data_IF_477022190339
#
_entry.id   IF_477022190339
#
_cell.length_a   1.000
_cell.length_b   1.000
_cell.length_c   1.000
_cell.angle_alpha   90.00
_cell.angle_beta   90.00
_cell.angle_gamma   90.00
#
_symmetry.space_group_name_H-M   'P 1'
#
loop_
_entity.id
_entity.type
_entity.pdbx_description
1 polymer ?
#
# COMPACT_ATOMS: atom_id res chain seq x y z
N UNK A 1 -1.74 -8.05 -33.52
CA UNK A 1 -0.67 -8.77 -32.94
C UNK A 1 -0.36 -8.01 -31.53
N UNK A 2 -0.42 -8.41 -30.54
CA UNK A 2 -0.52 -7.42 -29.12
C UNK A 2 0.95 -7.86 -28.25
N UNK A 3 2.13 -6.55 -28.34
CA UNK A 3 2.78 -6.59 -27.94
C UNK A 3 2.77 -6.54 -26.68
N UNK A 4 3.70 -8.32 -25.79
CA UNK A 4 3.62 -7.93 -24.45
C UNK A 4 4.50 -7.45 -24.02
N UNK A 5 4.54 -5.98 -23.50
CA UNK A 5 5.05 -5.44 -22.76
C UNK A 5 5.49 -6.31 -21.57
N UNK A 6 6.98 -6.28 -20.80
CA UNK A 6 6.79 -6.77 -19.61
C UNK A 6 5.57 -5.99 -18.92
N UNK A 7 4.91 -6.70 -18.30
CA UNK A 7 4.15 -6.46 -17.33
C UNK A 7 4.58 -5.46 -15.70
N UNK A 8 4.29 -4.03 -16.00
CA UNK A 8 4.72 -3.01 -15.44
C UNK A 8 4.34 -3.26 -14.02
N UNK A 9 5.19 -3.90 -12.99
CA UNK A 9 4.45 -4.04 -11.65
C UNK A 9 4.59 -3.20 -11.30
N UNK A 10 3.16 -3.07 -10.92
CA UNK A 10 2.54 -1.56 -9.90
C UNK A 10 3.24 -1.40 -8.43
N UNK A 11 3.96 -0.89 -8.18
CA UNK A 11 4.66 -1.23 -6.78
C UNK A 11 3.89 0.50 -5.91
N UNK A 12 3.04 0.68 -6.75
CA UNK A 12 2.20 1.90 -5.98
C UNK A 12 1.89 0.72 -4.34
N UNK A 13 2.39 1.99 -2.68
CA UNK A 13 1.12 1.07 -1.97
C UNK A 13 -0.11 1.09 -2.16
N UNK A 14 -0.83 0.10 -1.37
CA UNK A 14 -2.57 0.82 -0.91
C UNK A 14 -2.65 1.70 -0.11
N UNK A 15 -3.69 2.75 -0.77
CA UNK A 15 -4.12 3.76 -0.22
C UNK A 15 -4.68 3.28 1.56
N UNK A 16 -4.03 3.99 2.33
CA UNK A 16 -4.44 3.45 3.62
C UNK A 16 -5.97 4.20 3.97
N UNK A 17 -6.39 2.95 4.46
CA UNK A 17 -7.83 3.69 5.40
C UNK A 17 -8.24 4.59 6.01
N UNK A 18 -8.08 5.35 5.74
CA UNK A 18 -9.01 7.02 6.26
C UNK A 18 -10.00 6.87 7.78
N UNK A 19 -9.69 6.79 9.09
CA UNK A 19 -10.99 7.02 9.42
C UNK A 19 -11.63 8.39 10.55
N UNK A 20 -12.11 9.35 9.79
CA UNK A 20 -12.46 9.92 10.75
C UNK A 20 -13.34 9.81 12.16
N UNK A 21 -13.07 10.47 13.12
CA UNK A 21 -13.09 9.90 14.64
C UNK A 21 -13.90 11.82 14.83
N UNK A 22 -14.65 11.90 15.51
CA UNK A 22 -15.03 12.88 16.38
C UNK A 22 -14.54 12.73 18.36
N UNK A 23 -13.56 13.03 18.55
CA UNK A 23 -13.74 13.55 20.05
C UNK A 23 -13.88 14.69 20.42
N UNK A 24 -14.32 15.14 21.64
CA UNK A 24 -14.73 16.29 22.27
C UNK A 24 -14.09 17.40 21.39
N UNK A 25 -12.83 17.51 21.34
CA UNK A 25 -11.90 18.45 20.44
C UNK A 25 -12.30 18.67 19.09
N UNK A 26 -12.77 17.88 18.24
CA UNK A 26 -13.31 18.03 17.22
C UNK A 26 -12.17 17.93 16.22
N UNK A 27 -11.49 16.98 16.67
CA UNK A 27 -10.29 16.49 15.63
C UNK A 27 -10.12 15.19 14.82
N UNK A 28 -10.01 15.77 13.53
CA UNK A 28 -9.23 14.67 12.40
C UNK A 28 -8.01 14.18 12.94
N UNK A 29 -7.92 12.89 13.55
CA UNK A 29 -6.82 12.44 13.80
C UNK A 29 -6.54 10.52 13.37
N UNK A 30 -5.80 10.63 12.59
CA UNK A 30 -4.80 9.24 12.23
C UNK A 30 -5.15 8.21 13.36
N UNK A 31 -4.50 7.98 14.38
CA UNK A 31 -4.13 6.86 15.12
C UNK A 31 -5.05 5.74 15.23
N UNK A 32 -6.33 5.56 14.93
CA UNK A 32 -6.74 4.06 15.00
C UNK A 32 -6.51 3.31 14.24
N UNK A 33 -6.01 3.37 12.98
CA UNK A 33 -5.38 2.28 12.38
C UNK A 33 -3.93 3.04 11.96
N UNK A 34 -3.24 4.16 12.42
CA UNK A 34 -1.75 4.30 11.62
C UNK A 34 -1.63 2.91 12.21
N UNK A 35 -1.03 2.30 13.16
CA UNK A 35 -0.35 0.95 13.05
C UNK A 35 -0.43 -0.30 11.93
N UNK A 36 -1.93 -0.43 11.80
CA UNK A 36 -2.26 -1.04 11.02
C UNK A 36 -1.84 -1.05 9.36
N UNK A 37 -2.16 0.41 9.13
CA UNK A 37 -1.86 1.31 8.12
C UNK A 37 -0.48 1.29 7.57
N UNK A 38 0.60 1.64 8.37
CA UNK A 38 1.87 1.07 8.11
C UNK A 38 1.92 -0.49 8.07
N UNK A 39 1.82 -1.68 8.68
CA UNK A 39 2.16 -2.43 8.74
C UNK A 39 1.82 -3.13 6.89
N UNK A 40 0.51 -2.53 6.47
CA UNK A 40 0.51 -2.71 5.54
C UNK A 40 0.68 -2.33 4.42
N UNK A 41 1.02 -1.00 4.65
CA UNK A 41 1.88 -0.34 3.58
C UNK A 41 3.97 -1.11 3.67
N UNK A 42 4.06 -1.62 4.89
CA UNK A 42 5.41 -2.05 4.80
C UNK A 42 5.07 -3.55 3.97
N UNK A 43 4.09 -4.34 3.90
CA UNK A 43 3.61 -5.58 3.32
C UNK A 43 3.50 -5.93 1.90
N UNK A 44 3.13 -4.40 1.63
CA UNK A 44 3.00 -3.89 -0.08
C UNK A 44 3.88 -3.66 -0.76
N UNK A 45 5.41 -2.90 0.24
CA UNK A 45 6.39 -2.85 -0.29
C UNK A 45 7.49 -4.24 0.14
N UNK A 46 7.31 -5.11 0.50
CA UNK A 46 8.16 -6.26 0.37
C UNK A 46 7.45 -7.02 -0.42
N UNK A 47 6.31 -6.67 -1.19
CA UNK A 47 6.00 -8.30 -2.13
C UNK A 47 6.30 -7.18 -3.34
N UNK A 48 6.12 -6.13 -3.60
CA UNK A 48 7.32 -5.47 -4.78
C UNK A 48 7.87 -5.96 -5.01
N UNK A 49 8.98 -5.65 -3.57
CA UNK A 49 10.61 -6.01 -4.07
C UNK A 49 10.92 -7.90 -4.41
N UNK A 50 10.02 -8.64 -3.97
CA UNK A 50 9.55 -10.00 -3.95
C UNK A 50 9.46 -10.22 -5.60
N UNK A 51 7.95 -9.22 -6.52
CA UNK A 51 7.65 -9.84 -7.78
C UNK A 51 8.77 -8.91 -8.50
N UNK A 52 9.34 -8.05 -8.66
CA UNK A 52 10.59 -7.39 -8.86
C UNK A 52 12.25 -8.48 -9.23
N UNK A 53 12.35 -9.21 -8.01
CA UNK A 53 13.55 -9.96 -7.48
C UNK A 53 13.32 -11.27 -8.40
N UNK A 54 11.75 -11.72 -8.84
CA UNK A 54 11.71 -13.22 -9.49
C UNK A 54 12.01 -13.21 -10.76
N UNK A 55 12.77 -14.05 -11.26
CA UNK A 55 13.64 -14.04 -12.70
C UNK A 55 12.81 -14.04 -13.72
N UNK A 56 12.45 -13.12 -14.71
CA UNK A 56 11.88 -13.00 -15.90
C UNK A 56 12.15 -14.42 -16.77
N UNK A 57 11.00 -15.40 -16.81
CA UNK A 57 11.10 -16.59 -18.02
C UNK A 57 10.96 -16.04 -19.12
#
# INVERSE_FOLDING_TARGET
MSSLSPSKIDCRPTAPQLEWYADESGGAYYPKRAHINLLQYLDDLDHCITELQKPQV
#
